data_IF_850862019046
#
_entry.id   IF_850862019046
#
_cell.length_a   1.000
_cell.length_b   1.000
_cell.length_c   1.000
_cell.angle_alpha   90.00
_cell.angle_beta   90.00
_cell.angle_gamma   90.00
#
_symmetry.space_group_name_H-M   'P 1'
#
loop_
_entity.id
_entity.type
_entity.pdbx_description
1 polymer ?
#
# COMPACT_ATOMS: atom_id res chain seq x y z
N UNK A 1 -24.70 -14.45 -5.31
CA UNK A 1 -23.41 -14.30 -4.68
C UNK A 1 -23.40 -13.12 -5.36
N UNK A 2 -22.42 -12.31 -4.86
CA UNK A 2 -22.02 -11.08 -5.28
C UNK A 2 -20.67 -11.32 -5.18
N UNK A 3 -19.96 -10.25 -6.84
CA UNK A 3 -18.66 -10.86 -6.82
C UNK A 3 -18.23 -9.68 -5.74
N UNK A 4 -17.01 -10.05 -5.41
CA UNK A 4 -16.02 -9.59 -4.41
C UNK A 4 -15.83 -8.26 -5.20
N UNK A 5 -16.72 -7.35 -4.88
CA UNK A 5 -15.95 -5.66 -5.07
C UNK A 5 -15.12 -5.10 -4.52
N UNK A 6 -14.30 -5.78 -3.51
CA UNK A 6 -13.26 -5.19 -2.87
C UNK A 6 -12.27 -5.96 -3.47
N UNK A 7 -11.54 -7.10 -4.41
CA UNK A 7 -10.97 -7.81 -4.47
C UNK A 7 -9.69 -7.35 -5.03
N UNK A 8 -8.56 -7.13 -4.33
CA UNK A 8 -7.10 -6.66 -4.58
C UNK A 8 -7.06 -6.56 -5.85
N UNK A 9 -5.90 -5.79 -6.68
CA UNK A 9 -4.99 -6.57 -7.85
C UNK A 9 -4.15 -7.05 -7.10
N UNK A 10 -3.11 -8.11 -8.00
CA UNK A 10 -1.91 -8.64 -7.44
C UNK A 10 -0.97 -7.18 -6.98
N UNK A 11 -0.96 -6.33 -7.86
CA UNK A 11 0.03 -5.02 -7.29
C UNK A 11 -0.29 -4.20 -5.73
N UNK A 12 -1.75 -4.46 -5.85
CA UNK A 12 -2.70 -3.85 -4.46
C UNK A 12 -2.10 -4.74 -3.62
N UNK A 13 -2.38 -5.87 -3.90
CA UNK A 13 -1.89 -7.05 -2.18
C UNK A 13 -0.37 -7.29 -2.28
N UNK A 14 0.39 -7.17 -3.35
CA UNK A 14 1.54 -7.14 -2.78
C UNK A 14 2.25 -5.66 -2.45
N UNK A 15 1.40 -4.69 -2.50
CA UNK A 15 1.78 -3.35 -2.25
C UNK A 15 1.55 -3.30 -0.93
N UNK A 16 0.72 -3.94 -0.22
CA UNK A 16 -0.14 -3.81 1.10
C UNK A 16 0.70 -4.80 2.08
N UNK A 17 0.73 -5.70 1.30
CA UNK A 17 2.12 -6.83 2.09
C UNK A 17 3.25 -5.93 2.57
N UNK A 18 3.84 -5.53 1.37
CA UNK A 18 5.26 -4.82 2.02
C UNK A 18 5.00 -3.97 2.97
N UNK A 19 4.02 -2.81 2.60
CA UNK A 19 3.90 -2.03 3.79
C UNK A 19 3.70 -2.65 5.16
N UNK A 20 2.79 -3.88 5.28
CA UNK A 20 2.86 -4.52 6.82
C UNK A 20 4.00 -4.78 7.01
N UNK A 21 4.77 -4.97 6.05
CA UNK A 21 6.29 -5.27 6.81
C UNK A 21 7.21 -4.66 7.30
N UNK A 22 6.92 -3.37 6.64
CA UNK A 22 7.53 -2.42 6.37
C UNK A 22 7.28 -1.73 7.63
N UNK A 23 6.20 -1.66 7.92
CA UNK A 23 5.25 -0.94 9.23
C UNK A 23 6.06 -1.36 10.82
N UNK A 24 6.41 -2.52 10.62
CA UNK A 24 6.82 -3.06 12.02
C UNK A 24 7.74 -2.12 12.33
N UNK A 25 8.66 -2.02 11.43
CA UNK A 25 10.02 -0.85 12.30
C UNK A 25 9.77 0.89 12.16
N UNK A 26 9.06 0.98 11.53
CA UNK A 26 8.91 2.71 10.76
C UNK A 26 7.17 2.28 10.67
N UNK A 27 7.28 4.00 11.14
CA UNK A 27 5.33 4.52 11.63
C UNK A 27 5.58 4.98 9.90
N UNK A 28 6.14 5.30 9.19
CA UNK A 28 5.44 5.78 7.95
C UNK A 28 7.02 5.22 6.86
N UNK A 29 6.62 5.18 5.65
CA UNK A 29 7.61 4.10 4.61
C UNK A 29 7.62 5.51 3.51
N UNK A 30 9.18 5.34 3.13
CA UNK A 30 8.73 6.26 1.89
C UNK A 30 8.24 5.78 0.69
N UNK A 31 7.68 6.17 -0.49
CA UNK A 31 6.95 5.61 -1.33
C UNK A 31 7.94 5.04 -2.32
N UNK A 32 8.96 6.16 -2.55
CA UNK A 32 10.00 5.40 -3.17
C UNK A 32 10.86 3.77 -3.01
N UNK A 33 10.45 3.69 -1.35
CA UNK A 33 11.30 2.44 -1.04
C UNK A 33 10.01 1.07 -1.52
N UNK A 34 8.76 1.74 -1.75
CA UNK A 34 7.74 0.26 -2.20
C UNK A 34 7.82 0.65 -3.77
N UNK A 35 8.24 1.37 -4.21
CA UNK A 35 8.50 1.07 -5.62
C UNK A 35 9.34 0.38 -6.06
N UNK A 36 10.66 0.53 -5.32
CA UNK A 36 11.70 -0.15 -5.51
C UNK A 36 11.34 -2.02 -5.18
N UNK A 37 10.74 -1.94 -4.16
CA UNK A 37 10.16 -3.23 -3.60
C UNK A 37 9.34 -3.60 -4.50
N UNK A 38 8.54 -3.24 -5.17
CA UNK A 38 7.43 -3.49 -5.95
C UNK A 38 8.43 -4.03 -7.32
N UNK A 39 8.98 -2.86 -7.81
CA UNK A 39 9.60 -3.43 -8.66
C UNK A 39 10.47 -4.90 -8.50
N UNK A 40 10.88 -5.33 -7.51
CA UNK A 40 11.49 -6.28 -7.19
C UNK A 40 10.56 -7.45 -7.43
N UNK A 41 8.92 -6.89 -7.16
CA UNK A 41 8.99 -8.20 -7.28
C UNK A 41 8.11 -8.64 -9.38
N UNK A 42 8.39 -7.47 -10.00
CA UNK A 42 7.81 -7.29 -11.23
C UNK A 42 6.88 -6.51 -11.85
N UNK A 43 6.36 -5.77 -10.86
CA UNK A 43 5.38 -4.81 -10.84
C UNK A 43 6.37 -3.44 -11.69
N UNK A 44 5.94 -2.75 -12.05
CA UNK A 44 5.72 -1.29 -12.90
C UNK A 44 5.64 -0.04 -11.72
N UNK A 45 6.63 0.74 -12.27
CA UNK A 45 6.50 2.26 -11.00
C UNK A 45 5.17 2.35 -11.52
N UNK A 46 4.57 2.74 -12.61
CA UNK A 46 3.22 2.85 -12.88
C UNK A 46 1.93 2.18 -12.04
N UNK A 47 2.45 1.02 -12.27
CA UNK A 47 1.68 -0.16 -11.46
C UNK A 47 1.58 0.18 -10.18
N UNK A 48 2.60 0.26 -9.39
CA UNK A 48 2.63 0.32 -8.25
C UNK A 48 2.35 1.79 -7.39
N UNK A 49 2.27 2.69 -8.35
CA UNK A 49 1.59 4.21 -7.75
C UNK A 49 -0.22 4.40 -8.26
N UNK A 50 -0.17 3.67 -9.51
CA UNK A 50 -1.76 3.10 -9.55
C UNK A 50 -2.55 2.41 -8.00
N UNK A 51 -1.91 1.59 -7.94
CA UNK A 51 -2.36 0.55 -6.60
C UNK A 51 -2.30 1.23 -5.63
N UNK A 52 -0.81 2.26 -5.14
CA UNK A 52 -0.75 2.91 -4.17
C UNK A 52 -2.32 3.95 -4.21
N UNK A 53 -2.75 4.93 -5.29
CA UNK A 53 -3.57 5.72 -5.10
C UNK A 53 -4.62 4.98 -4.88
N UNK A 54 -4.88 3.83 -4.73
CA UNK A 54 -6.30 3.40 -5.11
C UNK A 54 -6.33 2.64 -3.57
N UNK A 55 -5.11 2.19 -2.98
CA UNK A 55 -5.33 1.75 -1.50
C UNK A 55 -5.56 3.05 -1.03
N UNK A 56 -4.93 4.28 -1.15
CA UNK A 56 -5.33 5.31 -0.75
C UNK A 56 -6.89 5.59 -0.21
N UNK A 57 -7.30 5.64 -1.56
CA UNK A 57 -8.60 6.14 -1.91
C UNK A 57 -9.63 5.09 -1.02
N UNK A 58 -9.14 3.46 -1.33
CA UNK A 58 -10.02 2.91 -0.07
C UNK A 58 -9.63 2.77 1.14
N UNK A 59 -8.77 3.60 1.79
CA UNK A 59 -8.72 3.93 3.24
C UNK A 59 -7.98 2.92 3.95
N UNK A 60 -6.95 1.85 2.76
CA UNK A 60 -6.22 0.71 3.50
C UNK A 60 -4.62 1.36 4.26
N UNK A 61 -4.25 2.70 3.23
CA UNK A 61 -3.48 2.90 3.77
C UNK A 61 -3.28 4.88 4.16
N UNK A 62 -2.82 5.49 4.22
CA UNK A 62 -2.49 7.12 4.51
C UNK A 62 -1.41 8.16 4.31
N UNK A 63 -1.33 9.15 3.60
CA UNK A 63 -0.31 9.62 3.38
C UNK A 63 0.05 10.31 5.09
N UNK A 64 1.53 9.95 4.90
CA UNK A 64 1.77 10.31 6.75
C UNK A 64 2.56 11.72 5.93
N UNK A 65 2.56 12.25 5.18
CA UNK A 65 3.54 13.30 4.82
C UNK A 65 3.93 12.76 3.26
N UNK A 66 5.03 14.16 2.83
CA UNK A 66 5.06 14.38 1.36
C UNK A 66 6.01 12.92 0.79
N UNK A 67 5.64 12.12 0.12
CA UNK A 67 6.04 10.95 -0.45
C UNK A 67 6.30 9.97 0.72
N UNK A 68 5.31 10.34 1.65
CA UNK A 68 5.24 8.65 2.66
C UNK A 68 4.06 8.48 3.41
N UNK A 69 3.57 6.98 3.32
CA UNK A 69 2.26 6.55 3.60
C UNK A 69 2.19 5.89 4.91
N UNK A 70 1.65 5.75 5.75
CA UNK A 70 1.32 4.36 6.88
C UNK A 70 -0.12 3.56 6.39
N UNK A 71 0.40 2.84 7.32
CA UNK A 71 -0.97 1.57 7.42
C UNK A 71 -1.77 1.71 7.80
N UNK A 72 -3.19 2.33 8.14
CA UNK A 72 -3.72 2.89 8.27
C UNK A 72 -4.74 1.61 9.22
N UNK A 73 -4.26 1.92 10.69
CA UNK A 73 -4.93 1.18 11.40
C UNK A 73 -6.70 1.25 11.59
N UNK A 74 -7.45 0.26 11.19
CA UNK A 74 -8.43 0.56 11.76
C UNK A 74 -8.56 0.17 13.54
N UNK A 75 -8.36 -0.91 13.59
CA UNK A 75 -8.30 -1.39 14.78
C UNK A 75 -8.07 -0.33 16.06
N UNK A 76 -7.16 0.29 15.35
CA UNK A 76 -6.34 1.21 16.50
C UNK A 76 -7.27 1.94 16.95
N UNK A 77 -8.28 2.48 16.22
CA UNK A 77 -9.09 3.48 17.09
C UNK A 77 -9.59 2.40 18.26
N UNK A 78 -9.68 2.02 18.47
CA UNK A 78 -9.58 1.68 20.15
C UNK A 78 -9.28 1.91 20.74
#
# INVERSE_FOLDING_TARGET
>A
MSPPAHKLTDAEGALLDEISILAHDEASIPIKDLELRLEDRGFSESQTRRALMSLLRRGHVALAGAKRVSCKSNGGGV
#
